data_IF_898314246120
#
_entry.id   IF_898314246120
#
_cell.length_a   1.000
_cell.length_b   1.000
_cell.length_c   1.000
_cell.angle_alpha   90.00
_cell.angle_beta   90.00
_cell.angle_gamma   90.00
#
_symmetry.space_group_name_H-M   'P 1'
#
loop_
_entity.id
_entity.type
_entity.pdbx_description
1 polymer ?
#
# COMPACT_ATOMS: atom_id res chain seq x y z
N UNK A 1 -23.88 21.68 -7.29
CA UNK A 1 -24.86 21.04 -7.82
C UNK A 1 -24.33 19.49 -8.32
N UNK A 2 -22.94 19.45 -8.74
CA UNK A 2 -22.94 17.91 -8.79
C UNK A 2 -22.74 16.73 -7.81
N UNK A 3 -22.99 16.83 -6.07
CA UNK A 3 -22.75 16.62 -5.38
C UNK A 3 -24.44 15.92 -5.23
N UNK A 4 -25.22 16.52 -5.00
CA UNK A 4 -26.65 16.95 -4.97
C UNK A 4 -27.39 15.41 -6.01
N UNK A 5 -27.00 15.59 -7.13
CA UNK A 5 -27.26 14.97 -8.57
C UNK A 5 -27.01 13.36 -7.97
N UNK A 6 -25.47 13.54 -7.60
CA UNK A 6 -24.60 12.01 -6.94
C UNK A 6 -25.78 11.51 -5.92
N UNK A 7 -26.12 12.34 -5.10
CA UNK A 7 -26.62 11.43 -3.49
C UNK A 7 -28.13 10.98 -4.54
N UNK A 8 -29.23 11.81 -5.18
CA UNK A 8 -30.47 11.12 -5.72
C UNK A 8 -30.03 10.03 -6.76
N UNK A 9 -28.84 9.99 -7.56
CA UNK A 9 -29.03 9.09 -8.37
C UNK A 9 -28.37 7.56 -7.26
N UNK A 10 -27.62 7.89 -6.00
CA UNK A 10 -27.49 6.91 -5.28
C UNK A 10 -29.21 5.89 -4.70
N UNK A 11 -29.39 7.28 -4.07
CA UNK A 11 -30.93 6.44 -4.10
C UNK A 11 -31.57 5.39 -4.37
N UNK A 12 -31.99 6.39 -5.91
CA UNK A 12 -32.71 5.62 -6.51
C UNK A 12 -32.13 4.12 -7.37
N UNK A 13 -31.04 3.77 -7.17
CA UNK A 13 -30.37 2.83 -7.20
C UNK A 13 -30.84 2.11 -5.97
N UNK A 14 -30.13 2.29 -4.93
CA UNK A 14 -30.66 1.37 -3.55
C UNK A 14 -32.09 1.16 -3.85
N UNK A 15 -32.98 2.02 -3.91
CA UNK A 15 -34.48 1.98 -3.96
C UNK A 15 -34.34 0.77 -4.83
N UNK A 16 -33.79 0.53 -6.39
CA UNK A 16 -34.29 -0.42 -7.26
C UNK A 16 -33.42 -1.70 -6.70
N UNK A 17 -32.03 -1.51 -6.29
CA UNK A 17 -31.94 -3.20 -6.61
C UNK A 17 -31.93 -3.46 -4.95
N UNK A 18 -32.90 -3.06 -3.79
CA UNK A 18 -33.20 -3.31 -2.87
C UNK A 18 -34.86 -4.00 -3.22
N UNK A 19 -35.88 -3.73 -3.95
CA UNK A 19 -36.80 -3.93 -4.17
C UNK A 19 -36.64 -5.23 -4.96
N UNK A 20 -35.65 -5.44 -6.11
CA UNK A 20 -35.63 -6.59 -7.52
C UNK A 20 -34.90 -7.48 -5.95
N UNK A 21 -33.91 -7.37 -5.36
CA UNK A 21 -33.56 -8.43 -3.78
C UNK A 21 -34.72 -8.97 -2.85
N UNK A 22 -35.74 -8.40 -2.63
CA UNK A 22 -36.94 -8.14 -2.13
C UNK A 22 -37.39 -8.95 -2.72
N UNK A 23 -37.86 -8.69 -3.85
CA UNK A 23 -38.60 -9.57 -4.21
C UNK A 23 -38.98 -10.66 -4.73
N UNK A 24 -37.26 -11.17 -5.23
CA UNK A 24 -36.76 -12.01 -5.67
C UNK A 24 -36.45 -12.82 -3.87
N UNK A 25 -36.02 -12.33 -2.91
CA UNK A 25 -36.18 -12.62 -1.61
C UNK A 25 -37.50 -13.64 -1.05
N UNK A 26 -38.75 -13.07 -1.12
CA UNK A 26 -39.87 -12.95 -0.81
C UNK A 26 -40.40 -14.30 -1.81
N UNK A 27 -40.50 -14.18 -2.92
CA UNK A 27 -40.91 -15.62 -3.82
C UNK A 27 -40.11 -16.68 -3.26
N UNK A 28 -39.06 -17.18 -2.98
CA UNK A 28 -38.56 -17.93 -2.26
C UNK A 28 -38.97 -18.06 -0.66
N UNK A 29 -39.08 -16.88 -0.24
CA UNK A 29 -38.91 -17.30 1.26
C UNK A 29 -40.94 -17.78 2.05
N UNK A 30 -42.00 -17.21 1.12
CA UNK A 30 -43.51 -17.55 1.33
C UNK A 30 -43.74 -18.16 0.46
N UNK A 31 -44.57 -19.26 1.32
CA UNK A 31 -45.19 -20.35 1.02
C UNK A 31 -46.40 -20.08 -0.04
N UNK A 32 -46.24 -19.03 -1.22
CA UNK A 32 -46.88 -18.71 -2.42
C UNK A 32 -46.99 -19.93 -3.52
N UNK A 33 -45.77 -20.05 -3.29
CA UNK A 33 -45.75 -21.29 -4.78
C UNK A 33 -45.27 -22.64 -4.19
N UNK A 34 -46.16 -23.49 -4.17
CA UNK A 34 -45.72 -24.85 -4.27
C UNK A 34 -44.34 -25.64 -4.66
N UNK A 35 -44.44 -25.12 -5.77
CA UNK A 35 -43.40 -25.83 -6.38
C UNK A 35 -43.46 -24.38 -7.68
N UNK A 36 -42.13 -23.52 -7.35
CA UNK A 36 -41.32 -22.63 -8.63
C UNK A 36 -41.21 -23.11 -10.32
N UNK A 37 -41.97 -22.60 -10.98
CA UNK A 37 -41.73 -22.25 -12.32
C UNK A 37 -39.96 -22.56 -12.63
N UNK A 38 -39.83 -23.34 -14.06
CA UNK A 38 -38.49 -23.11 -14.07
C UNK A 38 -37.95 -22.10 -14.41
N UNK A 39 -39.35 -21.20 -15.43
CA UNK A 39 -39.65 -19.62 -15.70
C UNK A 39 -39.03 -18.53 -14.50
N UNK A 40 -39.54 -18.88 -13.64
CA UNK A 40 -39.43 -18.35 -12.61
C UNK A 40 -38.50 -17.76 -11.91
N UNK A 41 -37.28 -19.36 -12.01
CA UNK A 41 -35.88 -19.66 -11.50
C UNK A 41 -35.19 -18.53 -12.02
N UNK A 42 -35.41 -18.81 -14.20
CA UNK A 42 -34.36 -18.20 -14.69
C UNK A 42 -34.76 -16.51 -14.17
N UNK A 43 -35.67 -15.88 -13.89
CA UNK A 43 -36.06 -15.12 -14.16
C UNK A 43 -35.37 -14.24 -13.16
N UNK A 44 -35.55 -14.81 -11.72
CA UNK A 44 -34.44 -14.36 -10.71
C UNK A 44 -33.16 -14.40 -11.13
N UNK A 45 -32.33 -15.78 -11.24
CA UNK A 45 -30.79 -15.53 -11.89
C UNK A 45 -30.73 -14.53 -13.03
N UNK A 46 -31.18 -14.19 -13.72
CA UNK A 46 -31.28 -13.06 -15.05
C UNK A 46 -31.46 -11.64 -14.03
N UNK A 47 -32.36 -11.49 -13.02
CA UNK A 47 -32.07 -10.22 -12.32
C UNK A 47 -31.05 -9.72 -11.43
N UNK A 48 -30.58 -10.85 -10.99
CA UNK A 48 -29.38 -10.93 -10.14
C UNK A 48 -28.03 -10.74 -11.04
N UNK A 49 -28.06 -11.61 -12.01
CA UNK A 49 -27.08 -11.26 -12.87
C UNK A 49 -26.51 -10.69 -14.01
N UNK A 50 -27.65 -9.76 -14.11
CA UNK A 50 -27.71 -8.84 -15.26
C UNK A 50 -28.70 -8.01 -15.31
N UNK A 51 -29.37 -7.74 -14.57
CA UNK A 51 -30.48 -6.23 -14.29
C UNK A 51 -29.61 -5.53 -13.17
N UNK A 52 -29.49 -6.54 -12.24
CA UNK A 52 -28.71 -5.43 -11.17
C UNK A 52 -27.57 -4.76 -11.56
N UNK A 53 -26.91 -5.86 -12.53
CA UNK A 53 -25.12 -5.02 -12.85
C UNK A 53 -25.43 -3.94 -13.97
N UNK A 54 -26.57 -4.43 -15.01
CA UNK A 54 -27.31 -3.01 -16.26
C UNK A 54 -27.61 -2.22 -15.10
N UNK A 55 -28.32 -1.58 -14.04
CA UNK A 55 -28.97 -0.84 -13.26
C UNK A 55 -27.94 -0.15 -12.57
N UNK A 56 -27.06 -1.29 -12.12
CA UNK A 56 -25.76 -0.57 -11.40
C UNK A 56 -24.39 0.26 -12.58
N UNK A 57 -24.64 -0.39 -13.63
CA UNK A 57 -23.58 0.36 -14.79
C UNK A 57 -24.53 2.16 -15.53
N UNK A 58 -25.96 2.04 -15.24
CA UNK A 58 -26.22 3.08 -15.68
C UNK A 58 -26.42 4.09 -14.43
N UNK A 59 -26.47 3.96 -13.45
CA UNK A 59 -26.30 4.94 -12.33
C UNK A 59 -25.45 4.68 -11.73
N UNK A 60 -24.46 4.13 -11.56
CA UNK A 60 -22.94 4.63 -10.74
C UNK A 60 -22.52 4.33 -11.96
N UNK A 61 -21.92 3.48 -12.92
CA UNK A 61 -20.68 3.03 -13.46
C UNK A 61 -20.16 3.98 -14.46
N UNK A 62 -21.23 4.54 -15.35
CA UNK A 62 -21.44 4.45 -16.88
C UNK A 62 -20.75 5.81 -16.91
N UNK A 63 -20.44 6.99 -15.74
CA UNK A 63 -19.63 8.06 -15.75
C UNK A 63 -19.03 8.46 -14.87
N UNK A 64 -18.47 7.25 -14.27
CA UNK A 64 -17.65 7.71 -12.91
C UNK A 64 -16.80 6.42 -12.91
N UNK A 65 -16.68 5.33 -13.58
CA UNK A 65 -15.45 4.16 -12.70
C UNK A 65 -15.59 3.33 -14.27
N UNK A 66 -14.37 2.40 -14.21
CA UNK A 66 -14.09 2.19 -15.50
C UNK A 66 -15.19 0.70 -15.59
N UNK A 67 -15.47 0.19 -16.50
CA UNK A 67 -16.14 -0.68 -16.94
C UNK A 67 -15.73 -2.31 -15.91
N UNK A 68 -14.41 -2.31 -15.11
CA UNK A 68 -14.20 -3.33 -14.95
C UNK A 68 -14.56 -3.45 -13.61
N UNK A 69 -15.57 -2.61 -12.81
CA UNK A 69 -16.03 -2.54 -11.90
C UNK A 69 -17.75 -3.39 -11.83
N UNK A 70 -18.30 -3.29 -12.86
CA UNK A 70 -19.64 -4.68 -13.17
C UNK A 70 -19.13 -5.63 -12.51
N UNK A 71 -17.73 -6.32 -12.96
CA UNK A 71 -17.39 -7.69 -12.54
C UNK A 71 -17.72 -8.10 -11.38
N UNK A 72 -17.34 -7.20 -10.32
CA UNK A 72 -17.66 -7.61 -8.82
C UNK A 72 -19.31 -7.70 -8.44
N UNK A 73 -19.83 -6.73 -9.13
CA UNK A 73 -21.41 -6.48 -8.87
C UNK A 73 -21.97 -7.83 -9.56
N UNK A 74 -21.53 -8.09 -10.72
CA UNK A 74 -22.14 -9.83 -10.76
C UNK A 74 -21.91 -10.84 -10.36
N UNK A 75 -20.58 -10.72 -9.37
CA UNK A 75 -19.93 -11.75 -8.39
C UNK A 75 -20.65 -11.80 -7.79
N UNK A 76 -21.44 -10.64 -7.22
CA UNK A 76 -22.34 -10.21 -5.61
C UNK A 76 -23.59 -10.92 -6.33
N UNK A 77 -24.28 -10.44 -6.85
CA UNK A 77 -25.68 -11.21 -7.85
C UNK A 77 -25.71 -12.71 -7.51
N UNK A 78 -24.74 -13.52 -8.58
CA UNK A 78 -24.59 -14.51 -8.31
C UNK A 78 -24.59 -15.36 -6.94
N UNK A 79 -23.87 -15.05 -5.88
CA UNK A 79 -23.70 -15.29 -4.22
C UNK A 79 -25.10 -14.87 -4.17
N UNK A 80 -25.67 -13.60 -3.86
CA UNK A 80 -26.67 -13.46 -4.03
C UNK A 80 -28.04 -14.63 -4.35
N UNK A 81 -28.23 -14.61 -5.56
CA UNK A 81 -29.23 -15.60 -6.05
C UNK A 81 -29.26 -17.20 -5.78
N UNK A 82 -27.73 -17.28 -5.41
CA UNK A 82 -27.28 -19.44 -4.94
C UNK A 82 -28.03 -19.10 -3.09
N UNK A 83 -28.08 -18.09 -2.82
CA UNK A 83 -28.37 -17.77 -1.12
C UNK A 83 -29.74 -18.04 -1.39
N UNK A 84 -30.55 -17.72 -2.20
CA UNK A 84 -32.15 -17.57 -2.03
C UNK A 84 -32.67 -18.59 -2.91
N UNK A 85 -32.10 -18.97 -4.20
CA UNK A 85 -32.61 -20.16 -4.75
C UNK A 85 -32.26 -21.43 -3.93
N UNK A 86 -33.49 -22.41 -3.80
CA UNK A 86 -32.97 -23.81 -3.09
C UNK A 86 -31.98 -24.41 -4.00
N UNK A 87 -31.01 -25.11 -3.68
CA UNK A 87 -30.14 -25.99 -4.58
C UNK A 87 -30.63 -27.20 -5.53
N UNK A 88 -31.99 -27.33 -5.46
CA UNK A 88 -32.73 -28.26 -5.83
C UNK A 88 -33.20 -27.91 -7.41
N UNK A 89 -33.47 -26.65 -7.40
CA UNK A 89 -34.15 -25.75 -8.36
C UNK A 89 -32.78 -25.56 -9.77
N UNK A 90 -31.68 -25.47 -8.61
CA UNK A 90 -30.90 -24.75 -9.17
C UNK A 90 -29.58 -25.93 -10.29
N UNK A 91 -29.96 -27.14 -9.92
CA UNK A 91 -29.59 -28.65 -10.39
C UNK A 91 -30.36 -28.98 -11.85
N UNK A 92 -31.57 -27.75 -11.93
CA UNK A 92 -32.14 -28.30 -13.21
C UNK A 92 -31.35 -27.73 -14.38
N UNK A 93 -30.75 -26.72 -14.09
CA UNK A 93 -30.14 -25.95 -15.39
C UNK A 93 -28.58 -25.97 -15.49
N UNK A 94 -28.19 -27.15 -15.72
CA UNK A 94 -26.71 -27.59 -15.81
C UNK A 94 -25.63 -26.55 -17.17
N UNK A 95 -26.50 -25.60 -17.50
CA UNK A 95 -25.54 -24.13 -18.87
C UNK A 95 -24.86 -23.39 -17.13
N UNK A 96 -25.41 -23.29 -15.41
CA UNK A 96 -25.13 -22.67 -14.91
C UNK A 96 -23.40 -23.13 -14.14
N UNK A 97 -23.62 -24.55 -14.23
CA UNK A 97 -22.08 -25.00 -14.19
C UNK A 97 -21.10 -24.92 -15.00
N UNK A 98 -21.69 -24.76 -16.96
CA UNK A 98 -20.80 -24.44 -18.00
C UNK A 98 -20.61 -22.72 -17.21
N UNK A 99 -20.96 -21.87 -16.84
CA UNK A 99 -20.72 -20.56 -16.77
C UNK A 99 -20.02 -20.48 -16.05
N UNK A 100 -19.74 -21.47 -15.01
CA UNK A 100 -19.04 -21.20 -13.63
C UNK A 100 -17.77 -22.04 -13.90
N UNK A 101 -17.26 -22.69 -14.53
CA UNK A 101 -16.45 -22.94 -15.33
C UNK A 101 -15.45 -22.36 -16.57
N UNK A 102 -16.16 -21.20 -17.25
CA UNK A 102 -16.11 -20.67 -17.91
C UNK A 102 -15.24 -19.28 -17.62
N UNK A 103 -16.06 -19.05 -16.27
CA UNK A 103 -15.52 -17.69 -15.49
C UNK A 103 -14.02 -18.04 -14.64
N UNK A 104 -14.46 -19.82 -14.55
CA UNK A 104 -13.31 -19.94 -13.42
C UNK A 104 -11.87 -19.93 -14.50
N UNK A 105 -11.64 -20.95 -16.10
CA UNK A 105 -10.71 -20.62 -17.11
C UNK A 105 -10.32 -18.90 -17.53
N UNK A 106 -11.55 -17.87 -17.41
CA UNK A 106 -11.02 -16.66 -17.76
C UNK A 106 -10.12 -16.35 -16.98
N UNK A 107 -10.86 -16.39 -15.23
CA UNK A 107 -10.22 -16.18 -14.33
C UNK A 107 -8.39 -16.44 -14.34
N UNK A 108 -8.46 -17.59 -14.05
CA UNK A 108 -6.92 -18.03 -14.44
C UNK A 108 -6.15 -17.89 -15.37
N UNK A 109 -6.91 -17.61 -16.55
CA UNK A 109 -6.27 -16.85 -18.28
C UNK A 109 -5.84 -15.28 -17.94
N UNK A 110 -6.48 -14.58 -16.66
CA UNK A 110 -6.42 -13.42 -16.60
C UNK A 110 -4.80 -13.45 -16.02
N UNK A 111 -5.15 -14.06 -14.82
CA UNK A 111 -3.33 -14.27 -13.75
C UNK A 111 -2.58 -14.71 -14.43
N UNK A 112 -3.05 -15.43 -15.40
CA UNK A 112 -1.51 -16.29 -16.08
C UNK A 112 -0.79 -15.26 -17.26
N UNK A 113 -2.05 -14.58 -17.83
CA UNK A 113 -1.91 -13.21 -18.72
C UNK A 113 -0.84 -12.02 -17.30
N UNK A 114 -1.53 -11.71 -16.49
CA UNK A 114 -0.56 -10.70 -16.43
C UNK A 114 0.59 -11.12 -15.15
N UNK A 115 1.20 -12.40 -14.84
CA UNK A 115 1.90 -13.08 -14.32
C UNK A 115 3.33 -13.16 -15.89
N UNK A 116 2.81 -13.56 -16.93
CA UNK A 116 3.19 -13.08 -18.26
C UNK A 116 3.96 -11.91 -18.07
N UNK A 117 2.63 -10.82 -18.17
CA UNK A 117 3.25 -9.38 -18.12
C UNK A 117 4.97 -9.35 -17.50
N UNK A 118 4.73 -9.72 -15.85
CA UNK A 118 5.53 -9.76 -14.94
C UNK A 118 7.06 -10.40 -15.18
N UNK A 119 6.86 -11.22 -15.69
CA UNK A 119 8.14 -12.19 -16.12
C UNK A 119 8.94 -11.75 -17.23
N UNK A 120 7.93 -10.97 -18.31
CA UNK A 120 8.49 -10.74 -19.91
C UNK A 120 9.08 -8.94 -19.50
N UNK A 121 8.55 -8.26 -18.37
CA UNK A 121 9.50 -7.00 -17.85
C UNK A 121 10.52 -7.33 -16.75
N UNK A 122 10.52 -8.41 -15.51
CA UNK A 122 11.17 -8.17 -14.91
C UNK A 122 12.84 -8.56 -15.47
N UNK A 123 13.19 -9.23 -16.47
CA UNK A 123 14.84 -9.29 -16.99
C UNK A 123 15.06 -7.89 -17.40
N UNK A 124 14.49 -7.04 -18.07
CA UNK A 124 14.81 -5.75 -18.16
C UNK A 124 14.71 -4.43 -16.82
N UNK A 125 13.82 -4.71 -15.67
CA UNK A 125 14.64 -4.24 -14.87
C UNK A 125 15.63 -4.64 -14.15
N UNK A 126 15.55 -5.45 -13.99
CA UNK A 126 17.35 -6.50 -13.01
C UNK A 126 18.40 -5.64 -14.00
N UNK A 127 18.24 -6.24 -15.65
CA UNK A 127 19.47 -4.80 -16.35
C UNK A 127 19.50 -3.89 -15.58
N UNK A 128 18.55 -3.03 -15.58
CA UNK A 128 18.53 -2.00 -15.48
C UNK A 128 19.21 -1.33 -14.26
N UNK A 129 18.78 -2.41 -12.94
CA UNK A 129 18.90 -2.09 -11.59
C UNK A 129 20.56 -2.71 -11.51
N UNK A 130 21.09 -3.37 -12.21
CA UNK A 130 22.67 -3.90 -12.15
C UNK A 130 23.40 -2.95 -13.03
N UNK A 131 22.85 -1.92 -14.11
CA UNK A 131 23.69 -0.65 -14.26
C UNK A 131 23.42 0.55 -13.27
N UNK A 132 22.51 0.81 -12.39
CA UNK A 132 21.97 1.83 -11.69
C UNK A 132 22.78 1.40 -10.04
N UNK A 133 23.32 0.23 -9.93
CA UNK A 133 23.56 -0.69 -8.61
C UNK A 133 25.03 -0.50 -8.67
N UNK A 134 25.75 -0.16 -9.82
CA UNK A 134 26.91 -0.19 -9.70
C UNK A 134 27.57 1.25 -9.86
N UNK A 135 26.17 2.27 -10.50
CA UNK A 135 27.32 3.76 -10.08
C UNK A 135 26.71 4.27 -8.77
N UNK A 136 25.48 3.51 -7.86
CA UNK A 136 25.01 3.86 -6.24
C UNK A 136 25.53 2.86 -5.53
N UNK A 137 25.30 3.10 -4.37
CA UNK A 137 25.56 2.43 -3.33
C UNK A 137 24.06 2.20 -2.53
N UNK A 138 23.40 2.72 -2.93
CA UNK A 138 22.11 2.38 -2.11
C UNK A 138 21.06 1.71 -3.05
N UNK A 139 20.41 0.11 -2.19
CA UNK A 139 19.62 -0.73 -3.29
C UNK A 139 18.57 0.41 -3.49
N UNK A 140 17.86 0.27 -2.54
CA UNK A 140 16.16 1.56 -2.53
C UNK A 140 17.04 2.60 -3.64
N UNK A 141 17.53 3.22 -3.65
CA UNK A 141 17.72 4.11 -5.11
C UNK A 141 17.92 3.27 -6.47
N UNK A 142 18.76 2.29 -6.40
CA UNK A 142 18.97 1.72 -8.11
C UNK A 142 17.74 0.74 -8.66
N UNK A 143 16.82 0.41 -7.16
CA UNK A 143 15.41 -0.48 -7.77
C UNK A 143 14.57 0.86 -8.20
N UNK A 144 14.58 2.01 -7.41
CA UNK A 144 13.30 2.95 -7.36
C UNK A 144 13.88 3.32 -9.13
N UNK A 145 15.03 3.84 -9.64
CA UNK A 145 15.61 3.85 -11.41
C UNK A 145 15.29 2.89 -11.45
N UNK A 146 15.59 2.03 -11.54
CA UNK A 146 15.11 0.30 -12.49
C UNK A 146 13.51 0.90 -12.84
N UNK A 147 12.47 0.70 -12.05
CA UNK A 147 11.15 0.57 -12.39
C UNK A 147 10.84 2.44 -12.88
N UNK A 148 11.44 3.47 -12.90
CA UNK A 148 11.25 4.59 -13.32
C UNK A 148 11.85 4.21 -14.82
N UNK A 149 13.09 4.08 -15.22
CA UNK A 149 13.29 3.97 -16.18
C UNK A 149 12.65 3.02 -17.02
N UNK A 150 11.83 1.63 -16.54
CA UNK A 150 11.39 0.72 -16.92
C UNK A 150 9.68 1.07 -17.75
N UNK A 151 9.12 1.20 -16.43
CA UNK A 151 7.72 1.65 -17.10
C UNK A 151 7.29 3.03 -16.27
N UNK A 152 6.00 3.39 -16.69
CA UNK A 152 5.42 4.78 -15.92
C UNK A 152 4.90 4.24 -14.77
N UNK A 153 5.57 5.22 -13.27
CA UNK A 153 4.84 4.87 -12.19
C UNK A 153 3.33 5.06 -11.58
N UNK A 154 2.79 3.55 -11.67
CA UNK A 154 0.97 3.52 -10.94
C UNK A 154 1.05 3.30 -9.55
N UNK A 155 -0.23 3.34 -8.87
CA UNK A 155 -0.24 3.02 -7.62
C UNK A 155 -0.05 1.74 -7.63
N UNK A 156 -0.43 0.61 -8.06
CA UNK A 156 -0.28 -0.64 -7.72
C UNK A 156 1.13 -1.32 -8.15
N UNK A 157 2.14 -0.41 -9.36
CA UNK A 157 3.85 -0.16 -9.03
C UNK A 157 4.17 0.15 -7.95
N UNK A 158 3.71 0.95 -7.42
CA UNK A 158 4.55 2.27 -5.93
C UNK A 158 4.36 0.35 -4.69
N UNK A 159 2.86 0.31 -4.74
CA UNK A 159 2.81 -0.90 -3.90
C UNK A 159 4.04 -2.33 -3.97
N UNK A 160 3.61 -2.45 -5.22
CA UNK A 160 4.63 -3.56 -5.77
C UNK A 160 6.32 -3.55 -5.21
N UNK A 161 6.66 -1.86 -5.39
CA UNK A 161 8.21 -1.46 -5.33
C UNK A 161 8.09 -1.55 -3.92
N UNK A 162 7.83 -1.07 -2.84
CA UNK A 162 7.65 -1.28 -1.43
C UNK A 162 7.71 -2.84 -0.40
N UNK A 163 6.76 -3.65 -1.46
CA UNK A 163 6.87 -4.87 -1.24
C UNK A 163 8.41 -5.53 -1.72
N UNK A 164 8.64 -5.15 -2.40
CA UNK A 164 10.24 -5.83 -3.00
C UNK A 164 11.34 -5.15 -2.11
N UNK A 165 10.91 -3.75 -1.27
CA UNK A 165 12.10 -3.39 -0.59
C UNK A 165 11.74 -3.82 1.06
N UNK A 166 10.50 -4.16 1.28
CA UNK A 166 10.34 -4.92 2.57
C UNK A 166 10.99 -6.15 2.09
N UNK A 167 11.16 -7.15 1.30
CA UNK A 167 11.18 -8.35 1.00
C UNK A 167 12.98 -8.38 1.25
N UNK A 168 13.22 -7.56 0.67
CA UNK A 168 14.87 -7.45 0.44
C UNK A 168 15.81 -7.43 1.53
N UNK A 169 14.93 -5.96 2.32
CA UNK A 169 15.50 -5.44 3.74
C UNK A 169 15.57 -6.87 4.61
N UNK A 170 13.98 -7.48 5.01
CA UNK A 170 13.72 -8.43 5.33
C UNK A 170 14.60 -9.65 5.71
N UNK A 171 14.95 -10.09 4.25
CA UNK A 171 15.69 -11.49 4.41
C UNK A 171 16.55 -11.51 3.56
N UNK A 172 17.06 -10.38 2.41
CA UNK A 172 17.74 -10.78 1.11
C UNK A 172 19.79 -9.96 1.87
N UNK A 173 19.03 -8.52 2.56
CA UNK A 173 19.73 -7.87 2.93
C UNK A 173 21.02 -8.00 4.23
N UNK A 174 21.28 -9.32 4.49
CA UNK A 174 22.02 -9.33 5.74
C UNK A 174 23.35 -9.75 5.40
N UNK A 175 23.80 -10.02 4.20
CA UNK A 175 25.30 -10.42 3.87
C UNK A 175 25.47 -9.08 2.72
N UNK A 176 24.61 -7.70 2.94
CA UNK A 176 24.87 -6.66 2.39
C UNK A 176 26.31 -5.82 3.11
N UNK A 177 26.74 -4.77 2.48
CA UNK A 177 27.71 -3.96 3.13
C UNK A 177 26.82 -2.92 3.63
N UNK A 178 27.01 -2.42 5.06
CA UNK A 178 26.49 -0.85 5.37
C UNK A 178 27.24 0.28 4.62
N UNK A 179 26.62 0.76 3.49
CA UNK A 179 27.54 2.24 3.29
C UNK A 179 28.29 2.51 4.21
N UNK A 180 29.33 2.92 3.97
CA UNK A 180 30.74 4.06 4.44
C UNK A 180 31.09 4.74 3.73
N UNK A 181 31.52 6.04 4.43
CA UNK A 181 32.59 7.12 3.45
C UNK A 181 32.49 8.35 3.82
N UNK A 182 33.03 9.52 3.33
CA UNK A 182 33.22 11.22 4.11
C UNK A 182 31.62 11.51 4.15
N UNK A 183 31.15 10.86 2.81
CA UNK A 183 29.84 11.97 2.47
C UNK A 183 28.41 10.97 3.19
N UNK A 184 28.84 9.72 3.72
CA UNK A 184 27.57 9.36 4.37
C UNK A 184 27.55 9.13 5.66
N UNK A 185 26.04 9.40 6.26
CA UNK A 185 26.01 9.72 7.99
C UNK A 185 24.98 8.92 8.19
N UNK A 186 25.03 7.95 9.50
CA UNK A 186 23.97 7.61 9.95
C UNK A 186 23.04 8.29 10.91
N UNK A 187 22.00 7.66 11.34
CA UNK A 187 20.63 8.80 12.13
C UNK A 187 20.23 7.59 13.06
N UNK A 188 20.60 6.28 13.38
CA UNK A 188 20.27 5.19 14.23
C UNK A 188 20.70 4.91 14.96
N UNK A 189 22.27 4.69 15.05
CA UNK A 189 23.38 4.35 16.07
C UNK A 189 22.95 4.58 17.39
N UNK A 190 22.87 6.40 17.59
CA UNK A 190 22.79 7.13 18.57
C UNK A 190 21.50 6.97 19.40
N UNK A 191 20.39 6.62 18.88
CA UNK A 191 18.78 6.63 19.14
C UNK A 191 18.70 4.89 19.73
N UNK A 192 17.16 5.02 20.40
CA UNK A 192 16.68 4.10 20.84
C UNK A 192 15.86 3.08 20.29
N UNK A 193 15.87 3.60 18.57
CA UNK A 193 15.26 3.34 17.54
C UNK A 193 15.28 1.37 17.42
N UNK A 194 16.62 1.54 16.96
CA UNK A 194 16.60 -0.39 16.87
C UNK A 194 16.05 -1.32 17.74
N UNK A 195 16.38 -0.99 19.03
CA UNK A 195 16.05 -1.42 20.17
C UNK A 195 14.36 -1.14 20.29
N UNK A 196 13.42 -0.47 20.64
CA UNK A 196 12.49 -0.37 20.12
C UNK A 196 12.05 -1.39 19.08
N UNK A 197 12.14 -1.48 18.17
CA UNK A 197 11.19 -2.28 16.64
C UNK A 197 11.86 -3.66 17.23
N UNK A 198 12.97 -4.12 18.31
CA UNK A 198 13.60 -5.50 18.77
C UNK A 198 12.20 -5.62 20.08
N UNK A 199 12.08 -4.62 20.82
CA UNK A 199 11.12 -4.63 21.87
C UNK A 199 9.73 -5.04 21.25
N UNK A 200 9.11 -4.55 20.02
CA UNK A 200 7.82 -4.80 19.29
C UNK A 200 7.91 -5.89 18.73
N UNK A 201 8.93 -6.30 17.68
CA UNK A 201 8.76 -7.88 17.84
C UNK A 201 8.82 -8.68 18.57
N UNK A 202 8.96 -8.87 19.85
CA UNK A 202 9.10 -9.65 21.00
C UNK A 202 7.86 -9.46 21.52
N UNK A 203 7.69 -8.55 22.15
CA UNK A 203 5.94 -7.85 22.46
C UNK A 203 4.86 -8.95 21.36
N UNK A 204 5.43 -9.04 20.46
CA UNK A 204 3.92 -8.79 19.32
C UNK A 204 4.23 -10.83 19.41
N UNK A 205 5.43 -11.55 19.51
CA UNK A 205 5.84 -12.51 19.77
C UNK A 205 4.71 -13.43 20.46
N UNK A 206 4.82 -12.41 22.07
CA UNK A 206 3.92 -12.96 23.00
C UNK A 206 2.85 -12.63 23.13
N UNK A 207 2.17 -12.05 22.75
CA UNK A 207 1.21 -11.66 22.86
C UNK A 207 0.37 -12.26 21.50
N UNK A 208 0.74 -12.76 20.20
CA UNK A 208 0.48 -13.75 18.85
C UNK A 208 0.50 -15.01 19.60
N UNK A 209 0.96 -15.63 20.41
CA UNK A 209 0.45 -16.99 21.28
C UNK A 209 -0.18 -16.75 22.15
N UNK A 210 -0.51 -15.70 22.97
CA UNK A 210 -1.96 -15.92 23.88
C UNK A 210 -2.96 -15.42 23.11
N UNK A 211 -3.28 -14.45 22.40
CA UNK A 211 -4.27 -13.88 21.54
C UNK A 211 -4.75 -15.10 20.45
N UNK A 212 -3.86 -15.49 19.95
CA UNK A 212 -4.16 -16.99 19.21
C UNK A 212 -4.81 -17.84 19.65
N UNK A 213 -4.25 -18.44 21.14
CA UNK A 213 -4.91 -19.13 21.36
C UNK A 213 -6.94 -19.16 21.75
N UNK A 214 -6.98 -17.73 22.51
CA UNK A 214 -8.06 -17.10 23.42
C UNK A 214 -9.01 -17.00 21.80
N UNK A 215 -8.55 -16.24 20.57
CA UNK A 215 -9.02 -16.48 19.36
C UNK A 215 -9.22 -17.05 18.59
N UNK A 216 -8.87 -18.47 18.59
CA UNK A 216 -9.05 -19.54 18.18
C UNK A 216 -10.49 -20.30 18.76
N UNK A 217 -10.75 -19.84 20.08
CA UNK A 217 -11.82 -20.52 20.89
C UNK A 217 -13.11 -19.57 20.61
N UNK A 218 -13.05 -18.57 20.09
CA UNK A 218 -13.95 -17.97 19.71
C UNK A 218 -14.57 -17.72 18.72
N UNK A 219 -13.32 -17.48 17.38
CA UNK A 219 -13.26 -17.65 15.55
C UNK A 219 -12.03 -18.24 15.52
N UNK A 220 -11.82 -19.21 14.62
CA UNK A 220 -10.70 -20.01 14.44
C UNK A 220 -10.32 -19.19 13.30
N UNK A 221 -11.23 -18.53 12.18
CA UNK A 221 -10.95 -17.70 11.21
C UNK A 221 -10.03 -16.55 11.43
N UNK A 222 -10.74 -15.51 12.77
CA UNK A 222 -10.33 -14.70 12.76
C UNK A 222 -8.43 -14.66 13.46
N UNK A 223 -8.69 -15.68 14.31
CA UNK A 223 -7.31 -16.14 15.16
C UNK A 223 -6.31 -16.58 13.96
N UNK A 224 -6.72 -16.78 12.59
CA UNK A 224 -5.75 -16.87 11.63
C UNK A 224 -5.29 -15.75 11.26
N UNK A 225 -6.19 -15.14 10.45
CA UNK A 225 -5.93 -13.41 10.25
C UNK A 225 -5.24 -13.08 10.96
N UNK A 226 -5.31 -12.77 12.29
CA UNK A 226 -4.19 -11.95 13.51
C UNK A 226 -3.29 -12.24 13.16
N UNK A 227 -2.97 -13.67 13.18
CA UNK A 227 -1.56 -14.37 13.33
C UNK A 227 -0.68 -14.30 12.28
N UNK A 228 -1.51 -13.82 10.91
CA UNK A 228 -0.80 -13.72 9.48
C UNK A 228 -0.55 -12.26 9.56
N UNK A 229 -1.11 -10.79 10.27
CA UNK A 229 -1.02 -9.64 9.96
C UNK A 229 0.38 -9.59 11.24
N UNK A 230 0.25 -9.83 12.06
CA UNK A 230 1.50 -9.97 12.78
C UNK A 230 2.80 -11.04 12.75
N UNK A 231 2.60 -11.68 12.06
CA UNK A 231 3.94 -12.31 11.17
C UNK A 231 4.34 -11.53 10.02
N UNK A 232 3.60 -11.15 9.48
CA UNK A 232 3.52 -9.44 8.40
C UNK A 232 4.38 -8.74 9.22
N UNK A 233 3.47 -7.72 10.08
CA UNK A 233 3.99 -6.98 11.46
C UNK A 233 5.54 -7.17 11.48
N UNK A 234 5.93 -8.38 12.11
CA UNK A 234 7.68 -8.72 12.42
C UNK A 234 8.74 -8.62 10.89
N UNK A 235 7.97 -9.01 9.96
CA UNK A 235 8.32 -8.65 8.56
C UNK A 235 9.05 -7.77 7.98
N UNK A 236 7.85 -6.79 8.44
CA UNK A 236 8.01 -5.02 7.98
C UNK A 236 8.81 -4.76 9.37
N UNK A 237 9.19 -4.68 10.40
CA UNK A 237 9.99 -4.44 11.50
C UNK A 237 11.45 -4.77 11.36
N UNK A 238 11.76 -6.02 10.94
CA UNK A 238 12.98 -6.62 10.85
C UNK A 238 13.91 -6.00 9.13
N UNK A 239 12.32 -5.53 8.10
CA UNK A 239 12.78 -5.28 6.88
C UNK A 239 13.27 -3.13 7.57
N UNK A 240 12.26 -2.67 8.33
CA UNK A 240 12.66 -1.66 8.59
C UNK A 240 14.14 -1.19 9.66
N UNK A 241 14.40 -2.25 10.16
CA UNK A 241 15.66 -2.20 11.13
C UNK A 241 16.74 -2.42 9.85
N UNK A 242 16.73 -3.37 8.94
CA UNK A 242 17.48 -3.73 8.17
C UNK A 242 17.71 -2.37 7.04
N UNK A 243 16.30 -1.55 6.78
CA UNK A 243 16.42 -0.47 5.70
C UNK A 243 17.07 1.10 6.69
N UNK A 244 17.03 0.82 7.70
CA UNK A 244 17.78 2.18 8.77
C UNK A 244 19.42 1.76 8.59
N UNK A 245 19.72 0.40 8.62
CA UNK A 245 21.30 0.10 8.62
C UNK A 245 21.42 0.29 7.50
N UNK A 246 20.67 0.34 6.34
CA UNK A 246 21.62 0.30 4.83
C UNK A 246 21.31 1.34 3.81
N UNK A 247 20.47 2.37 4.79
CA UNK A 247 20.38 3.62 4.00
C UNK A 247 20.78 4.85 4.83
N UNK A 248 21.91 5.03 5.00
CA UNK A 248 22.61 6.24 5.68
C UNK A 248 21.87 7.30 4.46
N UNK A 249 21.97 8.76 5.66
CA UNK A 249 21.72 10.05 4.49
C UNK A 249 23.20 10.14 4.01
N UNK A 250 23.13 10.41 2.76
CA UNK A 250 24.03 10.94 1.81
C UNK A 250 24.21 12.51 1.44
N UNK A 251 25.68 12.98 1.31
CA UNK A 251 25.70 14.46 1.27
C UNK A 251 26.65 14.35 -0.34
N UNK A 252 26.13 14.37 -1.49
CA UNK A 252 26.61 14.71 -2.57
C UNK A 252 26.95 15.39 -3.01
N UNK A 253 28.16 15.96 -4.15
CA UNK A 253 28.68 17.07 -4.36
C UNK A 253 27.36 17.72 -4.68
N UNK A 254 26.03 17.53 -5.22
CA UNK A 254 24.95 18.51 -6.05
C UNK A 254 23.84 18.61 -4.86
N UNK A 255 23.73 17.82 -4.00
CA UNK A 255 22.08 17.16 -3.47
C UNK A 255 22.95 16.00 -2.16
N UNK A 256 21.72 16.40 -1.34
CA UNK A 256 21.44 16.01 -0.09
C UNK A 256 20.45 14.73 -0.04
N UNK A 257 20.41 13.42 -0.43
CA UNK A 257 19.27 12.36 0.55
C UNK A 257 19.45 12.32 1.67
N UNK A 258 18.40 12.46 2.14
CA UNK A 258 17.38 12.03 3.14
C UNK A 258 16.62 10.67 3.00
N UNK A 259 17.07 9.28 3.68
CA UNK A 259 16.06 8.20 3.31
C UNK A 259 15.91 7.72 4.55
N UNK A 260 14.95 7.41 5.94
CA UNK A 260 14.36 6.85 6.49
C UNK A 260 13.61 5.54 6.42
N UNK A 261 14.89 4.68 6.86
CA UNK A 261 14.06 3.35 6.21
C UNK A 261 13.16 3.37 4.97
N UNK A 262 12.21 2.11 5.39
CA UNK A 262 11.20 1.96 4.17
C UNK A 262 10.46 3.12 3.95
N UNK A 263 10.08 3.68 5.12
CA UNK A 263 9.22 5.38 5.04
C UNK A 263 9.18 6.36 4.26
N UNK A 264 10.17 7.41 4.22
CA UNK A 264 9.99 8.22 4.21
C UNK A 264 11.64 8.47 2.72
N UNK A 265 11.18 9.02 2.15
CA UNK A 265 12.47 9.88 1.38
C UNK A 265 12.49 11.04 0.75
N UNK A 266 13.39 12.13 0.63
CA UNK A 266 13.58 13.40 0.02
C UNK A 266 15.11 13.31 -0.33
N UNK A 267 14.86 14.03 -1.90
CA UNK A 267 16.36 13.98 -2.48
C UNK A 267 16.29 16.08 -2.94
N UNK A 268 17.28 16.45 -1.98
CA UNK A 268 17.41 18.06 -2.11
C UNK A 268 18.88 18.38 -3.05
N UNK A 269 18.34 18.96 -3.95
CA UNK A 269 19.76 20.16 -4.62
C UNK A 269 19.68 20.97 -3.97
N UNK A 270 21.01 21.20 -3.46
CA UNK A 270 21.46 22.62 -2.63
C UNK A 270 21.07 23.40 -3.29
N UNK A 271 20.48 23.80 -4.68
CA UNK A 271 19.83 25.10 -5.16
C UNK A 271 18.34 25.29 -4.52
N UNK A 272 18.08 23.78 -4.12
CA UNK A 272 16.95 24.29 -3.11
C UNK A 272 16.50 24.37 -1.58
N UNK A 273 18.08 24.37 -1.05
CA UNK A 273 18.07 24.17 0.35
C UNK A 273 18.37 25.92 0.24
N UNK A 274 17.31 26.93 1.24
CA UNK A 274 17.63 27.74 1.94
C UNK A 274 18.57 28.09 3.08
N UNK A 275 18.69 26.82 3.90
CA UNK A 275 19.15 27.01 5.01
C UNK A 275 19.16 25.86 5.99
N UNK A 276 20.11 25.56 6.63
CA UNK A 276 20.27 24.34 7.71
C UNK A 276 20.75 24.98 9.16
N UNK A 277 19.93 24.81 10.08
CA UNK A 277 20.21 25.76 11.48
C UNK A 277 19.71 24.12 12.59
N UNK A 278 20.41 24.64 13.65
CA UNK A 278 20.34 23.48 14.87
C UNK A 278 18.62 23.88 15.31
N UNK A 279 17.99 22.84 15.29
CA UNK A 279 16.67 23.23 15.67
C UNK A 279 16.65 23.18 17.22
N UNK A 280 15.73 24.10 17.82
CA UNK A 280 15.62 24.49 19.35
C UNK A 280 14.23 24.28 19.63
N UNK A 281 13.56 23.78 18.76
CA UNK A 281 11.72 23.71 18.88
C UNK A 281 11.33 22.82 19.95
N UNK A 282 10.49 22.62 19.76
CA UNK A 282 9.55 21.13 20.82
C UNK A 282 9.39 20.27 19.79
N UNK A 283 8.38 19.43 20.28
CA UNK A 283 8.26 18.39 18.99
C UNK A 283 7.03 19.04 17.71
N UNK A 284 6.79 18.40 16.74
CA UNK A 284 5.84 18.73 15.89
C UNK A 284 4.26 19.01 16.13
N UNK A 285 3.77 19.75 16.58
CA UNK A 285 2.13 19.88 16.34
C UNK A 285 1.66 19.42 15.86
N UNK A 286 0.50 18.58 15.24
CA UNK A 286 -0.34 18.24 13.87
C UNK A 286 -0.36 19.30 12.86
N UNK A 287 -0.23 20.44 13.32
CA UNK A 287 -0.84 21.48 12.33
C UNK A 287 0.76 22.29 11.48
N UNK A 288 1.78 21.99 12.05
CA UNK A 288 3.18 22.04 11.55
C UNK A 288 3.64 20.87 11.35
N UNK A 289 3.15 19.67 11.21
CA UNK A 289 3.22 18.20 10.65
C UNK A 289 2.65 17.91 9.19
N UNK A 290 2.23 19.26 8.95
CA UNK A 290 1.16 19.20 7.53
C UNK A 290 2.63 19.61 6.63
N UNK A 291 3.20 20.72 6.78
CA UNK A 291 4.38 21.02 6.02
C UNK A 291 6.10 20.62 6.20
N UNK A 292 6.16 19.79 7.36
CA UNK A 292 7.08 19.55 7.92
C UNK A 292 7.05 18.04 7.35
N UNK A 293 8.40 17.59 6.83
CA UNK A 293 8.68 16.01 6.74
C UNK A 293 9.62 15.94 7.80
N UNK A 294 8.88 15.40 9.26
CA UNK A 294 9.47 14.94 10.09
C UNK A 294 10.40 13.65 9.65
N UNK A 295 12.04 13.57 9.64
CA UNK A 295 12.70 12.49 9.29
C UNK A 295 13.39 11.99 10.71
N UNK A 296 12.57 12.18 11.65
CA UNK A 296 13.41 11.95 12.67
C UNK A 296 13.17 10.20 12.29
N UNK A 297 13.49 8.97 13.87
CA UNK A 297 13.15 8.00 13.66
C UNK A 297 12.08 7.58 15.38
N UNK A 298 11.60 6.39 15.16
CA UNK A 298 10.89 5.71 16.08
C UNK A 298 11.74 5.49 17.16
N UNK A 299 11.39 6.45 18.87
CA UNK A 299 12.27 6.14 19.48
C UNK A 299 10.89 6.26 20.60
N UNK A 300 11.49 5.23 21.61
CA UNK A 300 10.48 5.03 23.40
C UNK A 300 9.68 6.42 23.49
N UNK A 301 10.70 7.36 24.17
CA UNK A 301 10.80 8.70 24.14
C UNK A 301 11.16 9.44 22.77
N UNK A 302 9.86 10.84 22.33
CA UNK A 302 10.54 10.77 21.04
C UNK A 302 11.45 12.20 21.49
N UNK A 303 12.74 12.18 21.19
CA UNK A 303 13.49 13.45 21.02
C UNK A 303 12.92 14.57 20.17
N UNK A 304 13.18 15.87 20.32
CA UNK A 304 13.02 16.82 19.37
C UNK A 304 14.08 16.55 18.43
N UNK A 305 13.53 17.33 16.94
CA UNK A 305 15.16 17.14 15.71
C UNK A 305 16.23 18.07 16.27
N UNK A 306 17.44 17.47 15.92
CA UNK A 306 18.84 18.36 15.76
C UNK A 306 18.73 19.23 14.81
N UNK A 307 18.21 18.96 13.67
CA UNK A 307 18.17 19.93 12.85
C UNK A 307 17.16 20.12 11.85
N UNK A 308 16.85 21.61 11.69
CA UNK A 308 16.36 21.55 10.52
C UNK A 308 16.45 22.27 9.64
N UNK A 309 15.98 21.69 8.13
CA UNK A 309 16.76 22.39 6.86
C UNK A 309 15.31 22.92 6.49
N UNK A 310 15.13 24.39 6.00
CA UNK A 310 14.69 25.01 5.38
C UNK A 310 14.72 24.70 3.70
N UNK A 311 13.81 24.36 2.93
CA UNK A 311 13.69 24.85 1.35
C UNK A 311 13.11 26.21 1.05
N UNK A 312 13.66 26.95 -0.30
CA UNK A 312 13.35 28.21 -0.78
C UNK A 312 11.83 27.73 -1.26
N UNK A 313 11.48 26.16 -1.94
CA UNK A 313 10.28 25.98 -2.49
C UNK A 313 9.96 24.70 -1.82
N UNK A 314 8.61 24.65 -1.70
CA UNK A 314 8.06 23.53 -0.99
C UNK A 314 8.36 21.87 -2.64
N UNK A 315 9.14 21.43 -1.98
CA UNK A 315 9.49 19.60 -2.87
C UNK A 315 8.44 18.89 -2.13
N UNK A 316 9.08 17.65 -2.85
CA UNK A 316 7.83 16.55 -2.68
C UNK A 316 8.79 15.49 -2.18
N UNK A 317 8.48 15.22 -0.86
CA UNK A 317 8.81 13.96 -0.09
C UNK A 317 7.84 12.44 -0.56
N UNK A 318 8.91 11.48 -0.91
CA UNK A 318 8.40 10.35 -0.80
C UNK A 318 8.03 9.85 0.51
N UNK A 319 7.16 8.75 0.22
CA UNK A 319 6.56 8.33 1.62
C UNK A 319 6.13 6.78 1.16
N UNK A 320 5.42 5.90 2.03
CA UNK A 320 5.26 4.14 1.95
C UNK A 320 4.10 4.08 0.82
N UNK A 321 4.27 3.11 -0.01
CA UNK A 321 3.50 2.59 -0.80
C UNK A 321 3.23 3.76 -2.03
N UNK A 322 4.17 4.72 -2.31
CA UNK A 322 4.07 5.99 -3.44
C UNK A 322 3.01 6.94 -2.94
N UNK A 323 3.00 7.24 -1.82
CA UNK A 323 2.16 8.12 -0.95
C UNK A 323 3.38 9.46 -1.03
N UNK A 324 3.34 10.81 -1.18
CA UNK A 324 4.15 11.70 -0.94
C UNK A 324 3.55 12.94 -0.22
N UNK A 325 4.09 13.48 0.04
CA UNK A 325 3.58 14.90 0.87
C UNK A 325 4.52 16.34 -0.07
N UNK A 326 4.34 17.50 0.18
CA UNK A 326 4.88 18.50 -0.61
C UNK A 326 5.06 18.58 0.93
N UNK A 327 6.39 19.51 1.08
CA UNK A 327 7.15 20.20 1.88
C UNK A 327 7.79 21.06 2.40
N UNK A 328 7.99 22.20 2.64
CA UNK A 328 8.98 23.82 3.21
C UNK A 328 10.00 23.16 3.62
N UNK A 329 9.75 22.25 4.56
CA UNK A 329 10.77 21.91 5.73
C UNK A 329 11.20 20.28 6.21
N UNK A 330 12.61 20.38 7.00
CA UNK A 330 12.71 18.92 6.77
C UNK A 330 13.22 18.73 7.93
N UNK A 331 12.99 17.99 8.75
CA UNK A 331 13.36 17.63 10.18
C UNK A 331 14.09 16.05 10.47
N UNK A 332 15.45 16.72 11.10
CA UNK A 332 16.15 15.29 10.95
C UNK A 332 17.23 15.38 12.32
N UNK A 333 17.50 14.02 12.55
CA UNK A 333 18.28 13.55 13.68
C UNK A 333 19.95 13.26 13.00
N UNK A 334 20.92 13.20 13.32
CA UNK A 334 22.16 12.62 12.37
C UNK A 334 23.13 12.07 13.40
N UNK A 335 23.73 11.12 13.47
CA UNK A 335 24.86 10.57 14.53
C UNK A 335 25.99 11.40 15.03
N UNK A 336 26.59 12.23 13.94
CA UNK A 336 27.63 12.95 13.64
C UNK A 336 27.30 13.79 13.45
N UNK A 337 26.52 14.72 14.23
CA UNK A 337 25.86 16.37 14.53
C UNK A 337 26.73 17.31 13.63
N UNK A 338 27.76 17.55 14.01
CA UNK A 338 28.74 18.47 13.17
C UNK A 338 29.46 18.15 12.17
N UNK A 339 30.00 17.06 11.80
CA UNK A 339 30.41 16.50 10.17
C UNK A 339 29.11 16.63 9.55
N UNK A 340 28.35 16.76 9.30
CA UNK A 340 26.87 16.61 8.91
C UNK A 340 26.69 18.03 8.39
N UNK A 341 26.48 18.59 9.58
CA UNK A 341 26.37 20.19 9.06
C UNK A 341 27.49 20.91 8.65
N UNK A 342 28.49 20.87 9.02
CA UNK A 342 29.54 21.34 8.17
C UNK A 342 29.29 21.43 6.98
N UNK A 343 29.32 19.82 6.44
CA UNK A 343 29.80 19.22 5.02
C UNK A 343 28.39 20.08 4.14
N UNK A 344 27.44 20.33 4.73
CA UNK A 344 25.81 20.85 4.41
C UNK A 344 26.22 22.19 4.17
N UNK A 345 26.56 22.79 4.89
CA UNK A 345 26.83 23.99 4.98
C UNK A 345 28.08 24.93 3.83
N UNK A 346 29.10 23.53 3.91
CA UNK A 346 30.30 24.78 2.49
C UNK A 346 29.33 24.07 1.44
N UNK A 347 29.01 23.23 1.03
CA UNK A 347 28.12 22.86 0.33
C UNK A 347 27.60 24.00 -0.27
N UNK A 348 26.58 24.48 0.41
CA UNK A 348 25.40 25.69 0.45
C UNK A 348 26.40 27.16 0.50
N UNK A 349 27.58 27.19 0.40
CA UNK A 349 28.31 28.31 0.39
C UNK A 349 29.09 28.37 -1.78
N UNK A 350 29.55 27.10 -2.02
CA UNK A 350 29.64 27.13 -3.20
C UNK A 350 28.54 27.20 -4.33
N UNK A 351 26.88 27.37 -4.27
CA UNK A 351 26.39 27.66 -5.38
C UNK A 351 25.47 28.92 -4.78
#
# INVERSE_FOLDING_TARGET
MKATLSQRRKGIWIGLVSLIMLSNYLLYALPIVPVAPKEVVLGSLLDCMFVIPIITYFFIIRKRYSLTYIVPVVIAGYIFARFIIPSDYLQAFSFISYIIVAAEIAFVGIELFLLYKIVRVLPKIIKKYKEYRRENYSFSYAIDAAFDATMKRSKLVDVILTECKLIYYAFLSWREKVPTGKSVYSYHKKTGAIGVYIMIIHATVIESIGFHYLLHQWNSVIAWILLILNVYAMIYFIAEIQAMRKNPLVVTEEQVIIQIGLGKKIVMPFTQIDSIAFYKGELLTAKEGKQVLDATVMEFIKEPATFEITLKEPVKAQLLYGFSKTVSRVYLNVDEERKFYDAVKEKLKHE
#
